data_IF_926897226149
#
_entry.id   IF_926897226149
#
_cell.length_a   1.000
_cell.length_b   1.000
_cell.length_c   1.000
_cell.angle_alpha   90.00
_cell.angle_beta   90.00
_cell.angle_gamma   90.00
#
_symmetry.space_group_name_H-M   'P 1'
#
loop_
_entity.id
_entity.type
_entity.pdbx_description
1 polymer ?
#
# COMPACT_ATOMS: atom_id res chain seq x y z
N UNK A 1 -6.50 -16.34 -73.77
CA UNK A 1 -6.55 -15.69 -72.20
C UNK A 1 -5.24 -15.87 -71.33
N UNK A 2 -4.45 -14.72 -71.22
CA UNK A 2 -3.18 -14.71 -71.30
C UNK A 2 -3.80 -14.65 -69.30
N UNK A 3 -3.47 -15.71 -68.86
CA UNK A 3 -3.11 -16.02 -67.59
C UNK A 3 -1.83 -15.01 -66.96
N UNK A 4 -2.39 -14.09 -65.81
CA UNK A 4 -1.42 -13.53 -65.33
C UNK A 4 -0.69 -14.00 -64.40
N UNK A 5 0.71 -14.16 -64.39
CA UNK A 5 1.62 -14.82 -62.91
C UNK A 5 1.05 -14.78 -61.54
N UNK A 6 0.85 -15.66 -61.11
CA UNK A 6 -0.04 -14.80 -59.32
C UNK A 6 1.57 -14.11 -58.92
N UNK A 7 1.36 -12.68 -58.61
CA UNK A 7 2.21 -12.43 -57.33
C UNK A 7 2.86 -13.18 -56.66
N UNK A 8 3.94 -12.76 -56.20
CA UNK A 8 5.10 -13.37 -55.19
C UNK A 8 3.81 -13.14 -54.08
N UNK A 9 4.16 -13.88 -52.95
CA UNK A 9 3.77 -13.33 -51.91
C UNK A 9 4.35 -12.45 -51.08
N UNK A 10 5.67 -12.31 -50.82
CA UNK A 10 6.57 -11.29 -50.04
C UNK A 10 6.55 -10.03 -50.60
N UNK A 11 6.87 -9.58 -52.40
CA UNK A 11 6.73 -8.33 -52.44
C UNK A 11 5.13 -7.56 -52.56
N UNK A 12 4.08 -8.55 -52.72
CA UNK A 12 3.04 -8.02 -52.18
C UNK A 12 2.69 -7.76 -50.73
N UNK A 13 3.48 -8.18 -49.92
CA UNK A 13 3.15 -7.79 -48.71
C UNK A 13 3.81 -6.67 -48.11
N UNK A 14 5.19 -6.37 -49.24
CA UNK A 14 5.58 -5.64 -48.55
C UNK A 14 5.46 -4.03 -49.32
N UNK A 15 4.58 -3.79 -50.10
CA UNK A 15 4.09 -3.25 -51.02
C UNK A 15 2.62 -3.06 -50.35
N UNK A 16 1.94 -4.03 -49.50
CA UNK A 16 0.94 -3.41 -48.50
C UNK A 16 1.58 -2.91 -47.49
N UNK A 17 2.60 -3.29 -46.81
CA UNK A 17 3.17 -2.85 -45.44
C UNK A 17 3.65 -1.11 -45.94
N UNK A 18 4.01 -1.29 -46.97
CA UNK A 18 4.50 0.47 -48.15
C UNK A 18 3.44 1.04 -47.53
N UNK A 19 2.89 0.48 -48.78
CA UNK A 19 1.68 1.31 -48.55
C UNK A 19 0.73 1.83 -47.29
N UNK A 20 0.34 1.52 -46.75
CA UNK A 20 0.06 1.17 -45.05
C UNK A 20 0.56 2.12 -44.28
N UNK A 21 2.47 1.94 -44.48
CA UNK A 21 2.94 3.04 -43.63
C UNK A 21 3.05 4.36 -44.40
N UNK A 22 3.32 4.56 -45.93
CA UNK A 22 2.60 6.08 -46.51
C UNK A 22 1.50 6.57 -46.08
N UNK A 23 0.45 5.72 -45.88
CA UNK A 23 -1.31 6.02 -45.86
C UNK A 23 -1.01 6.78 -44.29
N UNK A 24 0.02 5.99 -43.58
CA UNK A 24 -0.31 6.50 -41.88
C UNK A 24 0.73 7.86 -41.81
N UNK A 25 1.67 8.00 -42.74
CA UNK A 25 2.94 9.03 -42.44
C UNK A 25 1.69 10.15 -43.11
N UNK A 26 1.00 10.05 -44.07
CA UNK A 26 0.15 11.44 -44.78
C UNK A 26 -0.73 11.73 -43.55
N UNK A 27 -1.96 10.77 -43.26
CA UNK A 27 -2.52 10.89 -41.56
C UNK A 27 -1.80 11.05 -40.40
N UNK A 28 -1.16 12.38 -40.40
CA UNK A 28 0.11 12.92 -39.36
C UNK A 28 -0.57 12.98 -38.05
N UNK A 29 -1.76 13.69 -38.38
CA UNK A 29 -2.98 13.87 -37.24
C UNK A 29 -3.11 12.95 -36.50
N UNK A 30 -3.69 11.99 -37.54
CA UNK A 30 -4.65 10.85 -36.56
C UNK A 30 -3.37 9.92 -35.53
N UNK A 31 -2.35 9.41 -36.21
CA UNK A 31 -0.65 8.98 -36.17
C UNK A 31 -0.44 9.97 -34.81
N UNK A 32 -0.18 10.88 -34.89
CA UNK A 32 0.14 11.72 -33.15
C UNK A 32 -1.11 11.68 -32.55
N UNK A 33 -2.06 12.39 -32.80
CA UNK A 33 -3.63 11.24 -31.59
C UNK A 33 -3.27 10.21 -31.41
N UNK A 34 -3.38 9.05 -31.99
CA UNK A 34 -3.18 7.42 -31.07
C UNK A 34 -1.66 7.46 -30.65
N UNK A 35 -0.86 7.84 -30.62
CA UNK A 35 0.45 8.01 -29.62
C UNK A 35 0.64 9.15 -28.87
N UNK A 36 0.21 9.63 -29.11
CA UNK A 36 0.11 11.45 -27.89
C UNK A 36 -1.10 10.64 -26.89
N UNK A 37 -2.70 10.32 -26.97
CA UNK A 37 -3.29 10.04 -26.49
C UNK A 37 -2.83 9.02 -25.13
N UNK A 38 -2.38 8.00 -25.53
CA UNK A 38 -1.88 7.00 -24.45
C UNK A 38 -0.53 7.47 -23.50
N UNK A 39 0.37 8.17 -24.24
CA UNK A 39 1.31 9.24 -23.30
C UNK A 39 1.34 10.18 -22.92
N UNK A 40 -0.11 11.18 -23.02
CA UNK A 40 -0.72 11.97 -21.96
C UNK A 40 -1.31 10.99 -20.90
N UNK A 41 -2.10 10.06 -21.51
CA UNK A 41 -2.93 9.19 -20.31
C UNK A 41 -1.66 8.84 -19.03
N UNK A 42 -0.42 8.03 -19.25
CA UNK A 42 0.66 7.57 -18.87
C UNK A 42 1.23 8.88 -17.89
N UNK A 43 1.33 9.99 -18.67
CA UNK A 43 1.99 11.46 -18.03
C UNK A 43 1.49 11.97 -16.99
N UNK A 44 -0.25 11.92 -17.51
CA UNK A 44 -1.21 12.48 -15.90
C UNK A 44 -1.24 11.16 -15.33
N UNK A 45 -1.20 10.00 -15.37
CA UNK A 45 -0.96 8.86 -14.13
C UNK A 45 0.05 9.15 -13.32
N UNK A 46 1.30 9.27 -14.23
CA UNK A 46 2.90 9.50 -13.19
C UNK A 46 2.97 10.44 -12.25
N UNK A 47 2.39 11.53 -12.46
CA UNK A 47 2.13 13.02 -12.45
C UNK A 47 1.49 12.71 -11.00
N UNK A 48 -0.35 12.13 -10.96
CA UNK A 48 -0.72 11.82 -9.48
C UNK A 48 -0.19 10.84 -8.69
N UNK A 49 0.65 10.09 -9.17
CA UNK A 49 1.04 9.16 -8.79
C UNK A 49 2.47 9.87 -7.33
N UNK A 50 3.25 10.71 -8.63
CA UNK A 50 4.15 11.36 -7.79
C UNK A 50 3.18 12.14 -6.40
N UNK A 51 2.04 13.20 -6.50
CA UNK A 51 0.97 13.75 -5.83
C UNK A 51 0.58 13.11 -4.40
N UNK A 52 0.42 11.69 -4.67
CA UNK A 52 -0.03 10.85 -3.55
C UNK A 52 1.23 10.30 -2.49
N UNK A 53 2.18 10.38 -1.32
CA UNK A 53 3.39 10.76 -0.92
C UNK A 53 2.26 9.18 -0.20
N UNK A 54 3.75 8.11 -0.74
CA UNK A 54 3.93 6.86 -0.06
C UNK A 54 3.21 6.51 1.14
N UNK A 55 1.81 6.08 1.26
CA UNK A 55 0.97 5.85 2.87
C UNK A 55 2.37 4.86 3.75
N UNK A 56 2.92 4.40 3.26
CA UNK A 56 3.30 3.09 3.78
C UNK A 56 4.91 3.81 4.16
N UNK A 57 4.51 3.86 5.85
CA UNK A 57 5.89 4.12 7.03
C UNK A 57 7.01 2.68 6.58
N UNK A 58 8.51 3.33 6.37
CA UNK A 58 9.19 2.36 6.57
C UNK A 58 9.37 1.37 7.60
N UNK A 59 10.02 0.08 7.73
CA UNK A 59 9.63 -0.91 9.03
C UNK A 59 10.66 -0.22 9.39
N UNK A 60 10.22 -0.28 10.89
CA UNK A 60 11.21 -0.07 11.84
C UNK A 60 11.51 -1.14 12.32
N UNK A 61 13.13 -1.62 12.20
CA UNK A 61 14.08 -2.77 12.44
C UNK A 61 14.88 -2.87 14.16
N UNK A 62 14.91 -1.56 14.34
CA UNK A 62 15.44 -0.89 15.35
C UNK A 62 14.42 -0.20 16.61
N UNK A 63 14.40 -0.64 17.78
CA UNK A 63 13.63 0.07 18.22
C UNK A 63 14.39 1.65 18.67
N UNK A 64 13.58 2.88 18.33
CA UNK A 64 14.25 4.16 18.36
C UNK A 64 14.64 4.41 20.05
N UNK A 65 15.02 5.78 19.86
CA UNK A 65 14.96 6.65 21.62
C UNK A 65 13.55 6.30 21.81
N UNK A 66 12.81 5.88 23.04
CA UNK A 66 11.89 5.78 23.36
C UNK A 66 11.12 7.39 23.09
N UNK A 67 9.98 7.36 21.83
CA UNK A 67 9.69 8.88 21.93
C UNK A 67 9.09 8.90 22.80
N UNK A 68 8.83 10.19 23.82
CA UNK A 68 7.89 10.62 24.48
C UNK A 68 6.72 10.54 23.41
N UNK A 69 5.46 9.86 24.05
CA UNK A 69 3.78 9.87 23.15
C UNK A 69 3.75 11.33 23.12
N UNK A 70 4.13 11.86 22.30
CA UNK A 70 3.95 13.73 22.48
C UNK A 70 2.49 14.16 22.53
N UNK A 71 1.93 14.17 22.64
CA UNK A 71 0.49 14.78 22.69
C UNK A 71 0.27 15.00 21.39
N UNK A 72 0.95 16.01 20.27
CA UNK A 72 0.78 15.96 18.64
C UNK A 72 0.11 15.02 18.10
N UNK A 73 0.93 13.67 18.75
CA UNK A 73 0.30 12.30 17.82
C UNK A 73 -0.62 11.49 18.08
N UNK A 74 -1.24 11.99 18.81
CA UNK A 74 -2.45 11.04 19.87
C UNK A 74 -3.42 12.40 19.91
N UNK A 75 -4.65 12.52 18.99
CA UNK A 75 -5.84 13.48 19.82
C UNK A 75 -6.49 12.84 20.35
N UNK A 76 -6.35 13.55 21.95
CA UNK A 76 -6.83 13.20 23.47
C UNK A 76 -7.18 11.83 24.02
N UNK A 77 -7.77 10.30 23.04
CA UNK A 77 -7.78 9.35 22.86
C UNK A 77 -6.70 8.52 23.09
N UNK A 78 -5.89 8.17 23.70
CA UNK A 78 -4.87 7.36 24.25
C UNK A 78 -5.09 5.87 23.80
N UNK A 79 -6.50 5.82 22.76
CA UNK A 79 -6.43 4.23 22.64
C UNK A 79 -5.83 3.21 21.18
N UNK A 80 -5.43 2.31 21.48
CA UNK A 80 -4.69 1.67 20.40
C UNK A 80 -5.59 0.34 19.96
N UNK A 81 -5.96 0.55 19.18
CA UNK A 81 -6.44 -1.22 18.35
C UNK A 81 -5.29 -2.47 18.46
N UNK A 82 -5.78 -3.56 18.91
CA UNK A 82 -4.54 -4.46 19.20
C UNK A 82 -5.38 -5.53 18.60
N UNK A 83 -5.10 -6.42 17.47
CA UNK A 83 -5.67 -7.90 17.24
C UNK A 83 -4.18 -8.97 17.60
N UNK A 84 -4.49 -9.97 18.13
CA UNK A 84 -3.46 -11.09 18.53
C UNK A 84 -4.21 -12.45 17.95
N UNK A 85 -3.47 -13.22 18.34
CA UNK A 85 -4.17 -14.82 18.42
C UNK A 85 -4.75 -15.12 19.65
N UNK A 86 -5.54 -14.08 20.35
CA UNK A 86 -5.99 -14.36 21.66
C UNK A 86 -6.06 -16.04 22.60
N UNK A 87 -6.35 -16.85 21.54
CA UNK A 87 -6.74 -18.19 21.69
C UNK A 87 -5.22 -18.86 21.64
N UNK A 88 -4.15 -18.67 20.80
CA UNK A 88 -3.10 -19.22 21.04
C UNK A 88 -2.05 -17.77 21.68
N UNK A 89 -2.07 -17.04 21.72
CA UNK A 89 -1.05 -16.28 22.37
C UNK A 89 -1.53 -15.76 23.47
N UNK A 90 -1.39 -16.58 24.70
CA UNK A 90 -1.91 -15.76 26.13
C UNK A 90 -0.88 -15.17 26.52
N UNK A 91 0.41 -15.34 26.17
CA UNK A 91 1.31 -13.78 26.88
C UNK A 91 0.52 -12.56 26.09
N UNK A 92 0.21 -12.30 25.09
CA UNK A 92 0.22 -10.58 24.49
C UNK A 92 -0.56 -10.44 25.92
N UNK A 93 -1.34 -10.45 26.41
CA UNK A 93 -2.21 -9.28 27.43
C UNK A 93 -1.55 -9.11 28.09
N UNK A 94 -0.47 -9.95 28.93
CA UNK A 94 0.20 -9.58 30.30
C UNK A 94 1.41 -8.96 29.70
N UNK A 95 1.52 -8.56 28.46
CA UNK A 95 2.67 -7.97 27.56
C UNK A 95 2.17 -6.33 27.55
N UNK A 96 1.12 -6.05 27.60
CA UNK A 96 -0.06 -4.77 27.35
C UNK A 96 -0.22 -4.15 28.57
N UNK A 97 -0.49 -5.07 29.44
CA UNK A 97 -0.61 -4.75 31.04
C UNK A 97 0.92 -4.18 31.52
N UNK A 98 1.98 -4.92 31.31
CA UNK A 98 3.25 -4.40 31.40
C UNK A 98 3.81 -3.02 30.21
N UNK A 99 3.38 -2.79 29.72
CA UNK A 99 3.50 -1.98 29.05
C UNK A 99 3.06 -0.38 29.94
N UNK A 100 1.38 -0.64 30.18
CA UNK A 100 0.47 0.02 30.98
C UNK A 100 1.39 0.50 32.41
N UNK A 101 1.94 -0.73 32.73
CA UNK A 101 2.73 -0.09 34.34
C UNK A 101 3.77 0.58 34.10
N UNK A 102 4.72 0.15 33.30
CA UNK A 102 6.22 1.20 32.70
C UNK A 102 5.44 2.20 32.57
N UNK A 103 4.63 2.72 31.78
CA UNK A 103 3.72 4.18 31.39
C UNK A 103 3.82 4.77 32.32
N UNK A 104 3.32 4.24 33.37
CA UNK A 104 2.47 4.31 34.80
C UNK A 104 3.61 4.83 36.01
N UNK A 105 4.44 4.22 35.54
CA UNK A 105 6.26 4.06 36.80
C UNK A 105 6.78 5.76 35.50
N UNK A 106 6.59 5.92 34.64
CA UNK A 106 7.35 7.02 33.93
C UNK A 106 6.45 8.14 33.62
N UNK A 107 5.57 7.98 34.56
CA UNK A 107 4.65 9.69 34.54
C UNK A 107 3.54 9.79 33.44
N UNK A 108 3.44 8.80 32.15
CA UNK A 108 2.82 8.95 31.25
C UNK A 108 1.43 8.30 31.46
N UNK A 109 0.30 8.87 30.59
CA UNK A 109 -1.08 8.06 30.70
C UNK A 109 -0.92 6.97 30.13
N UNK A 110 -2.03 6.01 31.23
CA UNK A 110 -1.60 4.52 30.31
C UNK A 110 -2.84 3.99 28.98
N UNK A 111 -2.34 3.55 28.00
CA UNK A 111 -3.10 3.23 26.79
C UNK A 111 -4.19 2.06 26.85
N UNK A 112 -5.06 2.67 26.38
CA UNK A 112 -6.60 1.95 26.06
C UNK A 112 -6.24 1.17 25.58
N UNK A 113 -5.97 -0.10 25.26
CA UNK A 113 -6.45 -0.89 24.34
C UNK A 113 -7.69 -1.63 24.01
N UNK A 114 -7.92 -1.57 22.95
CA UNK A 114 -9.30 -1.87 21.97
C UNK A 114 -8.62 -3.55 21.35
N UNK A 115 -9.25 -4.46 21.84
CA UNK A 115 -9.29 -5.92 21.13
C UNK A 115 -9.69 -6.33 20.50
N UNK A 116 -9.61 -6.34 18.80
CA UNK A 116 -10.40 -7.24 18.19
C UNK A 116 -9.72 -8.60 17.76
N UNK A 117 -10.85 -9.46 17.45
CA UNK A 117 -10.52 -10.92 17.20
C UNK A 117 -9.62 -11.77 16.25
N UNK A 118 -9.59 -10.35 15.32
CA UNK A 118 -9.12 -10.85 13.71
C UNK A 118 -8.89 -9.60 12.99
N UNK A 119 -8.25 -9.73 12.07
CA UNK A 119 -7.28 -8.55 11.05
C UNK A 119 -8.83 -8.04 10.13
N UNK A 120 -10.28 -8.86 10.17
CA UNK A 120 -11.30 -8.24 9.15
C UNK A 120 -11.67 -7.31 10.32
N UNK A 121 -12.41 -7.93 11.34
CA UNK A 121 -12.60 -6.72 12.43
C UNK A 121 -12.26 -5.84 12.90
N UNK A 122 -10.87 -5.87 12.99
CA UNK A 122 -10.36 -4.18 12.79
C UNK A 122 -10.57 -3.97 11.98
N UNK A 123 -10.38 -3.78 10.74
CA UNK A 123 -10.48 -3.40 9.20
C UNK A 123 -11.96 -2.67 9.34
N UNK A 124 -13.11 -3.04 9.47
CA UNK A 124 -14.25 -2.92 9.66
C UNK A 124 -14.80 -1.87 10.54
N UNK A 125 -14.30 -1.86 11.70
CA UNK A 125 -13.95 -0.98 13.22
C UNK A 125 -13.19 0.04 12.72
N UNK A 126 -11.98 0.02 11.67
CA UNK A 126 -11.03 1.42 10.99
C UNK A 126 -12.61 2.30 9.82
N UNK A 127 -12.82 1.19 8.80
CA UNK A 127 -13.54 2.04 7.76
C UNK A 127 -15.28 2.68 8.68
N UNK A 128 -15.27 2.27 9.67
CA UNK A 128 -16.75 2.75 10.28
C UNK A 128 -16.17 3.88 11.25
N UNK A 129 -15.38 3.85 11.71
CA UNK A 129 -14.79 5.39 12.80
C UNK A 129 -13.47 5.13 13.03
N UNK A 130 -12.75 5.85 11.80
CA UNK A 130 -11.24 5.91 11.99
C UNK A 130 -10.35 6.93 12.93
N UNK A 131 -11.28 7.61 13.85
CA UNK A 131 -11.11 8.17 14.85
C UNK A 131 -10.71 7.75 16.10
N UNK A 132 -11.28 6.93 16.03
CA UNK A 132 -11.57 5.72 17.31
C UNK A 132 -10.39 5.06 17.94
N UNK A 133 -9.73 4.87 16.73
CA UNK A 133 -8.11 4.40 17.01
C UNK A 133 -7.25 4.98 16.31
N UNK A 134 -5.96 5.92 16.38
CA UNK A 134 -5.11 6.50 15.02
C UNK A 134 -4.13 5.65 15.25
N UNK A 135 -3.71 4.45 15.83
CA UNK A 135 -3.26 3.02 15.82
C UNK A 135 -3.50 1.77 15.72
N UNK A 136 -3.05 0.84 15.30
CA UNK A 136 -3.52 -0.64 15.05
C UNK A 136 -2.16 -1.14 15.15
N UNK A 137 -2.10 -2.37 16.38
CA UNK A 137 -1.19 -3.29 16.43
C UNK A 137 -1.79 -5.03 15.94
N UNK A 138 -0.64 -5.39 15.31
CA UNK A 138 -0.84 -6.61 14.78
C UNK A 138 0.25 -7.71 15.36
N UNK A 139 0.14 -8.32 16.25
CA UNK A 139 0.44 -9.72 16.45
C UNK A 139 0.62 -10.58 15.79
N UNK A 140 1.20 -10.97 14.98
CA UNK A 140 1.35 -12.54 14.52
C UNK A 140 1.94 -13.53 14.87
N UNK A 141 2.59 -13.17 16.08
CA UNK A 141 3.15 -14.16 17.29
C UNK A 141 2.97 -14.05 18.13
N UNK A 142 3.04 -14.74 19.60
CA UNK A 142 3.07 -14.09 21.26
C UNK A 142 4.29 -13.23 21.33
N UNK A 143 4.36 -12.25 21.71
CA UNK A 143 5.38 -11.48 22.51
C UNK A 143 6.62 -12.28 23.09
N UNK A 144 5.83 -12.47 24.02
CA UNK A 144 6.60 -13.61 25.07
C UNK A 144 7.44 -14.93 24.37
N UNK A 145 7.02 -15.59 22.93
CA UNK A 145 7.52 -16.38 22.93
C UNK A 145 8.84 -16.11 22.22
N UNK A 146 9.64 -14.92 21.92
CA UNK A 146 10.81 -14.81 21.15
C UNK A 146 11.73 -14.03 22.39
N UNK A 147 12.32 -15.02 23.31
CA UNK A 147 13.44 -14.70 24.10
C UNK A 147 14.56 -15.14 22.73
N UNK A 148 14.62 -13.78 22.23
CA UNK A 148 16.34 -13.69 21.91
C UNK A 148 16.68 -12.99 23.22
N UNK A 149 17.85 -13.74 23.47
CA UNK A 149 18.84 -13.17 24.74
C UNK A 149 19.32 -11.88 23.89
N UNK A 150 19.56 -10.47 24.98
CA UNK A 150 19.54 -9.45 24.53
C UNK A 150 21.07 -9.18 24.73
#
# INVERSE_FOLDING_TARGET
>A
MGTRRPAKFWPQLWATVVRNLLLKKRDTRKTLAEVLVPLYSLGVLIFLKMLVPNPNFPEVRKPGRLLRIHHDAFPENHSVAVVADWLNANGTMGFLEEINTLLAESHQHPIRWIKYSNNSELNDAYHNDARNFPIAVIFHTDPTSNIEPL
#
